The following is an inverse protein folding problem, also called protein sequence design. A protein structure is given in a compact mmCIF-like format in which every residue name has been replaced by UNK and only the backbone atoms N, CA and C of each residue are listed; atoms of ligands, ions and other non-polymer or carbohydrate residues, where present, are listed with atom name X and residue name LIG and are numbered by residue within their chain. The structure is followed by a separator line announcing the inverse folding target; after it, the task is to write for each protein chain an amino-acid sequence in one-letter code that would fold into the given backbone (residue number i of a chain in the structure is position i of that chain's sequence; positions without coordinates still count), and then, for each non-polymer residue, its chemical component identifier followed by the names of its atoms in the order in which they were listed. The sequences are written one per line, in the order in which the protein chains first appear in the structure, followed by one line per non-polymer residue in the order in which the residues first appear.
data_IF_357893611159
#
_entry.id   IF_357893611159
#
_cell.length_a   1.000
_cell.length_b   1.000
_cell.length_c   1.000
_cell.angle_alpha   90.00
_cell.angle_beta   90.00
_cell.angle_gamma   90.00
#
_symmetry.space_group_name_H-M   'P 1'
#
loop_
_entity.id
_entity.type
_entity.pdbx_description
1 polymer ?
#
# COMPACT_ATOMS: atom_id res chain seq x y z
N UNK A 1 14.79 -22.58 4.61
CA UNK A 1 15.42 -21.19 5.00
C UNK A 1 14.61 -20.92 6.46
N UNK A 2 15.59 -19.84 7.52
CA UNK A 2 15.01 -19.45 8.29
C UNK A 2 13.71 -18.49 8.38
N UNK A 3 12.90 -18.23 9.22
CA UNK A 3 11.69 -17.31 9.02
C UNK A 3 12.09 -15.83 9.69
N UNK A 4 13.56 -15.92 9.87
CA UNK A 4 13.70 -14.37 10.82
C UNK A 4 13.81 -13.47 9.72
N UNK A 5 14.02 -14.27 8.55
CA UNK A 5 14.69 -13.32 7.03
C UNK A 5 12.96 -13.66 6.08
N UNK A 6 12.09 -13.03 6.26
CA UNK A 6 10.90 -13.60 5.62
C UNK A 6 11.45 -13.31 3.79
N UNK A 7 10.59 -14.15 3.04
CA UNK A 7 10.50 -13.57 1.44
C UNK A 7 9.43 -13.54 1.09
N UNK A 8 9.62 -12.97 0.01
CA UNK A 8 7.96 -12.56 -1.04
C UNK A 8 8.21 -12.87 -2.41
N UNK A 9 7.75 -13.30 -2.96
CA UNK A 9 7.62 -13.43 -4.61
C UNK A 9 6.56 -12.52 -5.11
N UNK A 10 6.33 -12.22 -6.16
CA UNK A 10 5.40 -11.25 -6.80
C UNK A 10 3.93 -11.68 -6.70
N UNK A 11 3.14 -11.52 -6.94
CA UNK A 11 1.63 -11.66 -7.47
C UNK A 11 1.64 -11.94 -9.01
N UNK A 12 1.03 -13.70 -8.80
CA UNK A 12 0.65 -14.72 -9.91
C UNK A 12 -0.39 -14.94 -10.04
N UNK A 13 -1.44 -14.71 -10.86
CA UNK A 13 -2.80 -15.38 -11.29
C UNK A 13 -2.42 -16.76 -10.23
N UNK A 14 -1.18 -17.80 -11.10
CA UNK A 14 -1.62 -19.39 -10.71
C UNK A 14 -1.64 -19.64 -9.20
N UNK A 15 -1.26 -18.54 -8.23
CA UNK A 15 -1.61 -18.15 -6.76
C UNK A 15 -2.93 -18.52 -6.08
N UNK A 16 -3.92 -18.17 -7.36
CA UNK A 16 -5.39 -17.82 -6.87
C UNK A 16 -6.26 -18.62 -7.86
N UNK A 17 -5.44 -20.07 -8.65
CA UNK A 17 -6.15 -20.98 -9.32
C UNK A 17 -6.16 -22.08 -8.95
N UNK A 18 -7.45 -22.11 -8.97
CA UNK A 18 -8.11 -23.63 -8.48
C UNK A 18 -8.18 -24.73 -9.59
N UNK A 19 -7.81 -25.88 -9.63
CA UNK A 19 -7.28 -26.51 -8.39
C UNK A 19 -6.30 -26.07 -7.64
N UNK A 20 -5.92 -25.27 -6.48
CA UNK A 20 -4.69 -25.09 -6.39
C UNK A 20 -4.19 -26.08 -5.08
N UNK A 21 -2.69 -26.71 -5.10
CA UNK A 21 -2.17 -27.31 -4.00
C UNK A 21 -0.52 -26.64 -3.73
N UNK A 22 -0.85 -26.18 -2.24
CA UNK A 22 0.58 -26.01 -1.85
C UNK A 22 1.05 -26.87 -0.48
N UNK A 23 2.03 -27.18 -0.98
CA UNK A 23 3.06 -28.14 -0.16
C UNK A 23 4.70 -27.36 0.37
N UNK A 24 4.80 -27.88 1.58
CA UNK A 24 5.94 -27.36 1.97
C UNK A 24 6.44 -28.38 3.46
N UNK A 25 7.49 -28.16 3.64
CA UNK A 25 7.83 -28.59 5.03
C UNK A 25 8.23 -27.50 5.79
N UNK A 26 7.98 -27.39 7.72
CA UNK A 26 8.06 -26.52 8.46
C UNK A 26 8.49 -27.30 9.24
N UNK A 27 9.49 -26.36 10.44
CA UNK A 27 9.50 -26.65 11.42
C UNK A 27 9.50 -25.46 12.64
N UNK A 28 8.39 -25.69 13.61
CA UNK A 28 8.35 -24.71 14.45
C UNK A 28 8.39 -24.61 16.22
N UNK A 29 9.25 -23.75 16.98
CA UNK A 29 9.10 -24.58 18.19
C UNK A 29 8.15 -23.94 19.44
N UNK A 30 7.90 -22.65 18.91
CA UNK A 30 6.71 -21.96 19.79
C UNK A 30 5.54 -21.70 19.40
N UNK A 31 4.62 -21.74 20.59
CA UNK A 31 3.03 -21.37 20.00
C UNK A 31 2.29 -20.27 20.90
N UNK A 32 3.50 -19.77 21.30
CA UNK A 32 3.20 -18.14 22.34
C UNK A 32 1.98 -17.24 21.02
N UNK A 33 3.13 -16.94 19.66
CA UNK A 33 1.98 -16.20 18.87
C UNK A 33 1.82 -17.28 17.72
N UNK A 34 0.95 -16.45 16.81
CA UNK A 34 0.52 -17.09 15.26
C UNK A 34 2.39 -17.56 14.74
N UNK A 35 2.23 -18.45 14.26
CA UNK A 35 3.06 -18.70 13.27
C UNK A 35 2.71 -18.73 11.48
N UNK A 36 2.93 -17.90 10.90
CA UNK A 36 2.49 -18.03 9.22
C UNK A 36 3.52 -18.62 8.84
N UNK A 37 3.59 -19.55 7.92
CA UNK A 37 3.89 -20.35 7.47
C UNK A 37 4.05 -19.82 5.43
N UNK A 38 3.15 -19.61 5.31
CA UNK A 38 2.97 -19.00 3.76
C UNK A 38 1.59 -18.52 3.69
N UNK A 39 1.61 -17.61 2.83
CA UNK A 39 0.74 -16.58 2.65
C UNK A 39 0.06 -15.90 1.75
N UNK A 40 -0.89 -16.26 0.66
CA UNK A 40 -0.82 -14.85 -0.49
C UNK A 40 -1.81 -14.00 -0.60
N UNK A 41 -1.64 -12.84 -0.98
CA UNK A 41 -2.54 -11.98 -0.87
C UNK A 41 -2.60 -11.24 0.37
N UNK A 42 -3.53 -10.20 0.53
CA UNK A 42 -3.39 -9.17 1.88
C UNK A 42 -4.78 -10.23 2.55
N UNK A 43 -4.57 -10.14 4.18
CA UNK A 43 -5.61 -11.23 4.82
C UNK A 43 -6.80 -10.60 4.77
N UNK A 44 -7.85 -9.45 3.83
CA UNK A 44 -9.05 -8.84 3.50
C UNK A 44 -9.54 -9.44 1.98
N UNK A 45 -8.32 -10.18 1.29
CA UNK A 45 -8.57 -10.36 -0.38
C UNK A 45 -9.57 -11.56 -0.28
N UNK A 46 -10.53 -11.56 -0.88
CA UNK A 46 -11.07 -13.07 -0.60
C UNK A 46 -10.32 -14.09 -1.43
N UNK A 47 -9.23 -13.69 -2.52
CA UNK A 47 -8.22 -14.67 -2.88
C UNK A 47 -7.14 -14.85 -1.55
N UNK A 48 -7.33 -14.28 -0.68
CA UNK A 48 -6.59 -14.93 0.32
C UNK A 48 -6.23 -16.57 0.75
N UNK A 49 -5.28 -17.16 1.12
CA UNK A 49 -4.66 -17.94 1.86
C UNK A 49 -4.00 -18.00 2.58
N UNK A 50 -3.77 -18.63 3.74
CA UNK A 50 -2.83 -19.06 4.90
C UNK A 50 -2.86 -20.31 4.86
N UNK A 51 -1.25 -20.63 5.22
CA UNK A 51 -1.21 -21.91 6.30
C UNK A 51 -0.46 -21.58 7.60
N UNK A 52 -1.13 -22.12 8.65
CA UNK A 52 -0.23 -21.10 9.90
C UNK A 52 -1.00 -22.04 11.61
N UNK A 53 0.14 -21.91 12.27
CA UNK A 53 -0.49 -22.68 13.82
C UNK A 53 -0.89 -21.08 14.66
N UNK A 54 -1.95 -22.06 14.93
CA UNK A 54 -2.49 -21.49 16.42
C UNK A 54 -2.06 -20.77 17.50
N UNK A 55 -1.89 -19.98 18.04
CA UNK A 55 -0.95 -19.26 19.20
C UNK A 55 -2.02 -19.87 20.52
N UNK A 56 -1.03 -20.30 21.72
CA UNK A 56 -1.48 -21.44 22.58
C UNK A 56 -1.27 -22.84 22.21
N UNK A 57 -2.01 -23.08 21.27
CA UNK A 57 -2.25 -24.56 21.35
C UNK A 57 -1.42 -24.95 20.27
N UNK A 58 -0.46 -24.23 19.48
CA UNK A 58 0.58 -25.02 18.22
C UNK A 58 -0.13 -25.48 17.15
N UNK A 59 -1.37 -25.87 17.03
CA UNK A 59 -2.37 -26.39 16.06
C UNK A 59 -2.41 -26.33 14.51
N UNK A 60 -2.10 -26.81 14.01
CA UNK A 60 -1.98 -26.74 12.16
C UNK A 60 -3.55 -25.67 11.68
N UNK A 61 -3.36 -24.78 11.26
CA UNK A 61 -4.72 -24.24 10.88
C UNK A 61 -4.20 -23.82 9.08
N UNK A 62 -5.61 -23.47 8.14
CA UNK A 62 -5.24 -22.62 7.03
C UNK A 62 -6.69 -22.08 7.21
N UNK A 63 -6.36 -20.74 6.66
CA UNK A 63 -7.55 -19.12 6.43
C UNK A 63 -7.72 -19.48 4.95
N UNK A 64 -8.64 -19.30 4.51
CA UNK A 64 -9.15 -18.98 3.18
C UNK A 64 -10.75 -18.52 3.21
N UNK A 65 -10.68 -17.25 3.20
CA UNK A 65 -12.34 -16.28 3.25
C UNK A 65 -12.67 -16.59 2.00
N UNK A 66 -11.98 -17.01 0.93
CA UNK A 66 -13.00 -16.91 -0.41
C UNK A 66 -13.90 -18.09 -0.46
N UNK A 67 -13.87 -19.10 1.07
CA UNK A 67 -14.48 -19.98 0.92
C UNK A 67 -15.47 -19.95 2.16
N UNK A 68 -16.30 -20.97 2.47
CA UNK A 68 -17.43 -21.03 3.51
C UNK A 68 -17.12 -22.63 3.69
N UNK A 69 -16.98 -23.05 4.79
CA UNK A 69 -16.07 -22.60 5.58
C UNK A 69 -14.51 -21.99 5.65
N UNK A 70 -14.46 -20.99 6.51
CA UNK A 70 -13.24 -19.82 5.56
C UNK A 70 -12.01 -20.30 6.65
N UNK A 71 -12.05 -21.31 7.78
CA UNK A 71 -10.87 -22.73 7.98
C UNK A 71 -11.06 -23.50 8.37
N UNK A 72 -9.65 -24.38 8.24
CA UNK A 72 -9.05 -25.32 8.63
C UNK A 72 -8.53 -25.75 9.21
N UNK A 73 -9.48 -26.12 10.37
CA UNK A 73 -8.64 -26.35 11.52
C UNK A 73 -7.77 -27.78 12.29
N UNK A 74 -7.03 -28.01 12.51
CA UNK A 74 -6.73 -29.46 12.82
C UNK A 74 -6.36 -28.93 14.33
N UNK A 75 -6.50 -30.57 14.79
CA UNK A 75 -6.78 -30.31 16.38
C UNK A 75 -4.52 -30.80 16.99
N UNK A 76 -3.89 -30.93 15.46
CA UNK A 76 -2.69 -31.62 15.74
C UNK A 76 -1.69 -30.44 15.82
N UNK A 77 -0.73 -30.23 16.80
CA UNK A 77 0.08 -29.65 16.97
C UNK A 77 1.34 -30.01 16.18
N UNK A 78 1.81 -28.53 15.64
CA UNK A 78 3.40 -28.36 14.72
C UNK A 78 4.57 -27.73 15.44
N UNK A 79 4.43 -27.17 16.55
CA UNK A 79 4.95 -26.57 17.06
C UNK A 79 5.91 -27.41 18.46
N UNK A 80 6.31 -28.42 17.78
CA UNK A 80 7.34 -29.04 18.75
C UNK A 80 8.64 -29.46 17.95
N UNK A 81 9.02 -28.75 17.81
CA UNK A 81 10.48 -28.31 17.02
C UNK A 81 10.88 -29.36 15.95
N UNK A 82 10.06 -30.27 15.46
CA UNK A 82 9.89 -31.43 14.57
C UNK A 82 9.70 -30.91 12.93
N UNK A 83 10.39 -31.46 12.26
CA UNK A 83 9.92 -31.00 10.27
C UNK A 83 8.77 -31.53 10.16
N UNK A 84 7.62 -30.97 10.24
CA UNK A 84 6.61 -31.81 9.49
C UNK A 84 6.48 -31.34 7.73
N UNK A 85 5.92 -32.40 7.23
CA UNK A 85 4.99 -31.95 5.36
C UNK A 85 3.65 -31.44 6.12
N UNK A 86 3.30 -30.55 5.17
CA UNK A 86 2.05 -29.85 5.22
C UNK A 86 1.75 -29.89 3.95
N UNK A 87 0.51 -30.13 3.87
CA UNK A 87 -0.46 -30.16 2.51
C UNK A 87 -1.75 -28.76 2.36
N UNK A 88 -2.08 -28.23 1.56
CA UNK A 88 -2.73 -27.53 1.55
C UNK A 88 -3.88 -27.72 0.12
N UNK A 89 -4.88 -28.68 0.30
CA UNK A 89 -5.46 -28.72 -1.29
C UNK A 89 -6.89 -28.22 -1.39
N UNK A 90 -6.60 -27.28 -1.83
CA UNK A 90 -7.94 -26.03 -2.56
C UNK A 90 -8.67 -26.70 -3.98
N UNK A 91 -9.52 -27.28 -3.73
CA UNK A 91 -10.48 -28.38 -5.03
C UNK A 91 -11.90 -27.69 -4.92
N UNK A 92 -12.66 -27.80 -6.17
CA UNK A 92 -14.01 -27.13 -6.00
C UNK A 92 -15.01 -27.67 -5.34
N UNK A 93 -14.24 -28.81 -4.68
CA UNK A 93 -15.49 -29.85 -4.31
C UNK A 93 -15.04 -30.16 -2.75
N UNK A 94 -13.64 -29.91 -2.17
CA UNK A 94 -12.94 -30.38 -1.49
C UNK A 94 -12.11 -29.58 -1.13
N UNK A 95 -12.15 -28.91 0.47
CA UNK A 95 -10.73 -28.26 1.24
C UNK A 95 -9.79 -29.23 1.95
N UNK A 96 -8.65 -29.18 1.53
CA UNK A 96 -8.04 -30.39 2.44
C UNK A 96 -7.30 -29.88 3.08
N UNK A 97 -6.54 -30.06 4.40
CA UNK A 97 -4.78 -29.85 4.86
C UNK A 97 -4.39 -30.87 5.93
N UNK A 98 -3.73 -31.62 5.00
CA UNK A 98 -2.71 -32.85 5.59
C UNK A 98 -1.54 -32.52 6.27
N UNK A 99 -1.33 -33.18 6.88
CA UNK A 99 0.24 -33.38 8.02
C UNK A 99 0.37 -34.24 8.07
N UNK A 100 1.49 -34.51 7.36
CA UNK A 100 2.62 -36.33 7.04
C UNK A 100 1.84 -36.89 6.94
N UNK A 101 1.45 -36.83 5.64
CA UNK A 101 0.73 -37.58 4.37
C UNK A 101 -0.96 -38.08 5.08
N UNK A 102 -1.43 -37.52 7.02
CA UNK A 102 -2.48 -37.56 6.95
C UNK A 102 -3.43 -36.24 6.58
N UNK A 103 -4.64 -36.68 6.72
CA UNK A 103 -5.89 -35.64 6.61
C UNK A 103 -5.76 -35.24 7.83
N UNK A 104 -5.42 -34.18 8.57
CA UNK A 104 -6.28 -33.57 9.92
C UNK A 104 -7.26 -33.05 9.46
N UNK A 105 -7.86 -31.59 8.77
CA UNK A 105 -8.87 -31.46 8.32
C UNK A 105 -8.96 -31.25 7.15
N UNK A 106 -10.71 -31.25 6.97
CA UNK A 106 -11.42 -31.60 5.37
C UNK A 106 -12.76 -30.58 5.88
N UNK A 107 -13.35 -30.10 4.60
CA UNK A 107 -14.50 -29.80 4.58
C UNK A 107 -14.56 -29.72 2.99
N UNK A 108 -16.54 -29.53 3.09
CA UNK A 108 -17.13 -29.52 1.55
C UNK A 108 -16.88 -27.89 1.75
N UNK A 109 -16.84 -27.38 0.45
CA UNK A 109 -16.38 -25.36 0.35
C UNK A 109 -17.95 -25.40 -0.65
N UNK A 110 -18.03 -24.07 0.27
CA UNK A 110 -19.05 -22.98 -0.38
C UNK A 110 -18.12 -21.83 -1.17
N UNK A 111 -18.13 -21.96 -2.26
CA UNK A 111 -17.62 -20.70 -2.97
C UNK A 111 -18.42 -18.96 -2.31
N UNK A 112 -17.73 -18.47 -1.85
CA UNK A 112 -18.40 -17.34 -1.42
C UNK A 112 -18.09 -16.34 -2.72
N UNK A 113 -18.98 -15.86 -2.81
CA UNK A 113 -19.24 -14.46 -4.08
C UNK A 113 -17.92 -13.71 -4.34
N UNK A 114 -17.20 -14.22 -5.22
CA UNK A 114 -15.41 -13.26 -5.35
C UNK A 114 -15.91 -11.88 -5.88
N UNK A 115 -15.27 -10.74 -4.80
CA UNK A 115 -15.30 -9.33 -5.64
C UNK A 115 -14.37 -8.88 -6.76
N UNK A 116 -13.85 -7.98 -6.75
CA UNK A 116 -12.67 -7.81 -7.08
C UNK A 116 -11.56 -8.80 -7.68
N UNK A 117 -10.93 -9.27 -8.64
CA UNK A 117 -9.90 -10.14 -9.05
C UNK A 117 -8.80 -9.96 -7.85
N UNK A 118 -7.51 -10.56 -7.85
CA UNK A 118 -6.52 -10.73 -6.89
C UNK A 118 -5.82 -9.51 -7.23
N UNK A 119 -5.29 -8.70 -5.97
CA UNK A 119 -4.73 -7.45 -5.55
C UNK A 119 -4.03 -7.48 -6.56
N UNK A 120 -3.19 -6.78 -7.45
CA UNK A 120 -1.98 -6.87 -7.67
C UNK A 120 -0.50 -6.11 -7.73
N UNK A 121 -1.01 -5.34 -6.44
CA UNK A 121 -0.10 -5.06 -5.36
C UNK A 121 0.18 -5.52 -4.39
N UNK A 122 0.00 -7.04 -4.10
CA UNK A 122 0.68 -7.92 -3.59
C UNK A 122 1.37 -9.15 -3.96
N UNK A 123 1.32 -10.18 -3.26
CA UNK A 123 1.82 -11.48 -4.01
C UNK A 123 1.66 -12.86 -2.85
N UNK A 124 2.95 -13.00 -2.80
CA UNK A 124 3.39 -14.81 -1.90
C UNK A 124 4.24 -14.24 -0.93
N UNK A 125 4.16 -14.66 0.74
CA UNK A 125 4.51 -14.67 1.12
C UNK A 125 4.84 -15.30 2.40
N UNK A 126 6.48 -15.49 2.58
CA UNK A 126 7.04 -17.11 3.37
C UNK A 126 7.35 -16.45 4.86
N UNK A 127 6.85 -16.95 5.56
CA UNK A 127 7.26 -16.50 7.29
C UNK A 127 6.38 -15.35 7.54
N UNK A 128 5.90 -14.51 6.74
CA UNK A 128 4.84 -13.49 7.38
C UNK A 128 3.70 -13.46 6.48
N UNK A 129 3.00 -12.42 7.43
CA UNK A 129 2.00 -11.69 6.17
C UNK A 129 2.24 -10.52 5.56
N UNK A 130 1.30 -10.48 4.16
CA UNK A 130 1.80 -9.32 3.38
C UNK A 130 2.06 -7.64 4.22
N UNK A 131 1.75 -7.56 5.30
CA UNK A 131 2.03 -6.48 6.37
C UNK A 131 2.29 -6.56 7.38
N UNK A 132 3.30 -7.63 7.46
CA UNK A 132 4.09 -8.03 8.92
C UNK A 132 3.64 -8.01 10.14
N UNK A 133 2.12 -7.85 9.86
CA UNK A 133 1.87 -7.70 10.85
C UNK A 133 1.84 -9.13 12.14
N UNK A 134 1.89 -10.34 11.67
CA UNK A 134 2.30 -11.52 12.19
C UNK A 134 3.37 -11.90 11.03
N UNK A 135 4.23 -12.95 11.69
CA UNK A 135 5.49 -13.69 11.80
C UNK A 135 5.48 -15.14 12.18
N UNK A 136 6.07 -16.02 11.55
CA UNK A 136 7.05 -17.84 11.95
C UNK A 136 8.31 -17.13 12.11
N UNK A 137 7.94 -17.57 14.11
CA UNK A 137 9.36 -18.37 14.33
C UNK A 137 9.89 -19.94 13.80
N UNK A 138 10.53 -20.04 13.18
CA UNK A 138 10.89 -21.79 12.70
C UNK A 138 11.63 -21.22 11.47
N UNK A 139 11.53 -22.55 10.65
CA UNK A 139 12.01 -23.20 9.57
C UNK A 139 11.00 -23.15 8.38
N UNK A 140 10.98 -23.25 7.07
CA UNK A 140 10.35 -23.17 6.26
C UNK A 140 11.20 -24.17 5.08
N UNK A 141 11.02 -25.19 4.36
CA UNK A 141 11.53 -25.49 3.47
C UNK A 141 10.81 -26.50 2.27
N UNK A 142 11.68 -26.76 1.14
CA UNK A 142 10.70 -27.53 -0.07
C UNK A 142 9.01 -27.48 -0.49
N UNK A 143 9.00 -25.60 -0.25
CA UNK A 143 7.95 -25.34 -0.60
C UNK A 143 7.31 -25.45 -2.72
N UNK A 144 6.64 -26.13 -2.85
CA UNK A 144 5.74 -26.36 -3.98
C UNK A 144 4.47 -26.10 -4.33
N UNK A 145 4.04 -25.31 -5.22
CA UNK A 145 2.63 -24.79 -5.44
C UNK A 145 2.39 -25.78 -6.59
N UNK A 146 0.82 -26.47 -6.95
CA UNK A 146 0.19 -27.11 -8.13
C UNK A 146 -0.63 -26.58 -8.60
N UNK A 147 -0.99 -25.89 -9.48
CA UNK A 147 -2.53 -25.68 -10.29
C UNK A 147 -3.08 -27.38 -11.09
N UNK A 148 -3.32 -28.10 -10.29
CA UNK A 148 -4.00 -29.13 -10.83
C UNK A 148 -2.18 -30.15 -11.18
N UNK A 149 -2.26 -30.83 -12.22
CA UNK A 149 -0.94 -31.58 -12.63
C UNK A 149 0.59 -30.51 -12.75
N UNK A 150 0.33 -29.28 -13.09
CA UNK A 150 1.18 -28.35 -13.22
C UNK A 150 1.88 -27.64 -11.90
N UNK A 151 3.47 -27.67 -12.14
CA UNK A 151 4.23 -26.96 -11.06
C UNK A 151 4.31 -26.02 -11.50
N UNK A 152 3.09 -24.64 -10.93
CA UNK A 152 3.39 -23.61 -10.72
C UNK A 152 4.47 -22.60 -10.34
N UNK A 153 4.52 -23.14 -9.00
CA UNK A 153 6.00 -22.96 -8.48
C UNK A 153 7.16 -23.61 -7.16
N UNK A 154 8.08 -23.71 -7.67
CA UNK A 154 9.25 -24.77 -6.94
C UNK A 154 10.01 -24.08 -6.18
N UNK A 155 10.61 -23.82 -4.81
CA UNK A 155 11.74 -23.50 -4.27
C UNK A 155 12.67 -24.35 -3.51
N UNK A 156 13.45 -24.58 -3.67
CA UNK A 156 14.42 -25.40 -2.82
C UNK A 156 15.69 -24.49 -2.22
N UNK A 157 15.18 -24.58 -1.27
CA UNK A 157 15.94 -23.31 0.32
C UNK A 157 17.69 -23.88 0.27
N UNK A 158 18.10 -24.64 -0.33
CA UNK A 158 19.18 -25.37 0.02
C UNK A 158 19.93 -24.78 -1.22
N UNK A 159 19.30 -23.95 -2.08
CA UNK A 159 20.25 -22.70 -3.49
C UNK A 159 20.05 -20.88 -3.04
N UNK A 160 19.73 -20.89 -1.78
CA UNK A 160 19.17 -19.49 -1.04
C UNK A 160 20.64 -18.71 -1.50
N UNK A 161 20.84 -17.41 -1.65
CA UNK A 161 22.11 -15.84 -2.00
C UNK A 161 21.03 -15.16 -1.18
N UNK A 162 21.97 -14.25 -1.57
CA UNK A 162 22.00 -12.76 -0.89
C UNK A 162 20.74 -11.92 -1.52
N UNK A 163 20.41 -12.63 -2.80
CA UNK A 163 19.53 -12.11 -4.06
C UNK A 163 17.87 -12.64 -3.64
N UNK A 164 17.64 -13.93 -2.42
CA UNK A 164 16.51 -15.13 -2.36
C UNK A 164 16.58 -16.42 -2.39
N UNK A 165 15.26 -16.62 -3.38
CA UNK A 165 15.29 -18.31 -3.69
C UNK A 165 15.08 -17.95 -5.18
N UNK A 166 15.75 -19.05 -6.23
CA UNK A 166 15.53 -19.09 -7.37
C UNK A 166 14.14 -20.44 -7.84
N UNK A 167 13.01 -19.92 -8.21
CA UNK A 167 12.16 -21.10 -8.43
C UNK A 167 12.27 -21.64 -9.87
N UNK A 168 13.00 -23.02 -9.15
CA UNK A 168 12.81 -24.33 -9.88
C UNK A 168 11.92 -24.98 -10.56
N UNK A 169 11.10 -24.42 -10.58
CA UNK A 169 10.16 -24.91 -11.83
C UNK A 169 9.89 -24.28 -13.10
N UNK A 170 11.18 -23.71 -13.80
CA UNK A 170 10.93 -23.10 -14.41
C UNK A 170 10.08 -21.94 -15.20
N UNK A 171 9.39 -21.28 -14.56
CA UNK A 171 8.73 -20.43 -14.44
C UNK A 171 8.98 -19.22 -13.87
N UNK A 172 9.93 -18.94 -13.47
CA UNK A 172 10.90 -17.30 -13.07
C UNK A 172 9.92 -17.00 -11.96
N UNK A 173 9.70 -17.69 -11.03
CA UNK A 173 8.68 -16.78 -9.50
C UNK A 173 9.96 -16.67 -8.67
N UNK A 174 10.94 -16.33 -8.80
CA UNK A 174 11.96 -16.30 -7.97
C UNK A 174 11.31 -15.16 -5.95
N UNK A 175 11.86 -15.67 -5.25
CA UNK A 175 11.62 -15.29 -4.10
C UNK A 175 12.69 -14.51 -3.74
N UNK A 176 12.29 -13.45 -2.74
CA UNK A 176 13.10 -12.37 -2.70
C UNK A 176 13.10 -12.08 -0.93
N UNK A 177 14.36 -11.57 -0.11
CA UNK A 177 14.06 -11.08 0.58
C UNK A 177 13.28 -10.10 0.72
N UNK A 178 12.19 -9.98 1.83
CA UNK A 178 11.33 -9.15 1.88
C UNK A 178 11.39 -7.45 2.61
N UNK A 179 12.85 -7.54 3.26
CA UNK A 179 13.17 -6.89 3.04
C UNK A 179 14.33 -5.47 1.45
N UNK A 180 14.29 -6.58 0.91
CA UNK A 180 13.97 -6.06 -0.76
C UNK A 180 13.39 -6.19 -1.77
N UNK A 181 12.45 -6.77 -1.09
CA UNK A 181 11.02 -6.93 -1.76
C UNK A 181 10.22 -5.46 -1.67
N UNK A 182 10.71 -4.83 -2.93
CA UNK A 182 9.82 -3.10 -3.25
C UNK A 182 9.02 -3.70 -4.32
N UNK A 183 8.12 -3.69 -3.59
CA UNK A 183 6.50 -3.37 -4.54
C UNK A 183 6.41 -2.65 -5.41
N UNK A 184 7.05 -2.68 -6.70
CA UNK A 184 6.91 -1.99 -7.29
C UNK A 184 5.62 -0.48 -7.34
N UNK A 185 6.09 0.67 -7.25
CA UNK A 185 4.93 1.67 -7.16
C UNK A 185 4.04 1.26 -8.47
N UNK A 186 2.51 1.89 -7.89
CA UNK A 186 1.61 1.52 -9.82
C UNK A 186 2.12 1.94 -10.39
N UNK A 187 2.11 1.66 -11.55
CA UNK A 187 2.41 2.19 -13.03
C UNK A 187 2.05 3.84 -12.80
N UNK A 188 3.10 4.81 -12.80
CA UNK A 188 2.51 6.66 -12.81
C UNK A 188 1.59 6.32 -13.95
N UNK A 189 0.13 6.85 -13.50
CA UNK A 189 -1.10 7.59 -14.37
C UNK A 189 0.05 8.72 -15.14
N UNK A 190 -0.24 8.25 -16.71
CA UNK A 190 -0.02 9.82 -17.43
C UNK A 190 -0.52 10.69 -16.99
N UNK A 191 0.24 11.93 -16.66
CA UNK A 191 -0.36 13.42 -16.51
C UNK A 191 -0.37 14.04 -17.21
N UNK A 192 -0.50 13.94 -18.43
CA UNK A 192 -0.55 14.70 -19.93
C UNK A 192 -2.11 15.64 -19.69
N UNK A 193 -2.94 15.04 -18.78
CA UNK A 193 -4.24 16.01 -18.95
C UNK A 193 -4.10 17.11 -17.87
N UNK A 194 -3.63 16.42 -16.66
CA UNK A 194 -3.30 17.38 -16.00
C UNK A 194 -2.66 18.52 -15.97
N UNK A 195 -1.07 18.33 -16.91
CA UNK A 195 -0.47 19.35 -17.46
C UNK A 195 -0.88 20.03 -17.86
N UNK A 196 -1.82 20.06 -18.97
CA UNK A 196 -2.98 20.51 -20.11
C UNK A 196 -3.63 21.32 -18.89
N UNK A 197 -3.95 20.95 -18.16
CA UNK A 197 -4.57 21.83 -17.52
C UNK A 197 -4.30 22.84 -16.59
N UNK A 198 -3.23 22.70 -16.14
CA UNK A 198 -2.50 23.70 -15.12
C UNK A 198 -2.24 24.87 -16.68
N UNK A 199 -1.73 23.83 -17.79
CA UNK A 199 -1.28 25.34 -18.69
C UNK A 199 -2.40 25.99 -19.38
N UNK A 200 -3.61 25.60 -19.56
CA UNK A 200 -4.88 26.09 -19.49
C UNK A 200 -5.44 27.13 -18.58
N UNK A 201 -5.04 27.00 -17.52
CA UNK A 201 -5.42 28.13 -16.01
C UNK A 201 -4.75 28.96 -16.49
N UNK A 202 -3.05 28.57 -16.40
CA UNK A 202 -1.77 29.71 -16.62
C UNK A 202 -2.16 30.84 -17.90
N UNK A 203 -2.78 30.29 -18.67
CA UNK A 203 -2.98 30.87 -19.66
C UNK A 203 -4.22 31.88 -19.04
N UNK A 204 -5.06 31.33 -18.84
CA UNK A 204 -6.66 32.21 -18.56
C UNK A 204 -6.49 33.05 -17.28
N UNK A 205 -5.45 32.96 -16.36
CA UNK A 205 -5.11 33.74 -15.04
C UNK A 205 -4.23 35.31 -15.57
N UNK A 206 -2.94 34.24 -16.56
CA UNK A 206 -2.08 35.24 -17.35
C UNK A 206 -0.73 35.05 -15.76
N UNK A 207 -0.85 33.80 -15.60
CA UNK A 207 0.15 33.16 -14.23
C UNK A 207 0.84 33.65 -14.65
N UNK A 208 2.15 34.45 -13.98
CA UNK A 208 3.72 34.60 -13.86
C UNK A 208 4.51 33.89 -13.09
N UNK A 209 4.37 32.96 -12.09
CA UNK A 209 4.96 32.49 -11.61
C UNK A 209 5.39 31.03 -12.18
N UNK A 210 4.20 30.81 -12.38
CA UNK A 210 4.30 29.25 -12.95
C UNK A 210 4.60 29.51 -14.69
N UNK A 211 5.98 28.40 -15.24
CA UNK A 211 6.76 28.45 -16.10
C UNK A 211 5.74 27.19 -17.03
N UNK A 212 5.54 27.26 -18.59
CA UNK A 212 4.88 26.53 -19.25
C UNK A 212 5.53 25.17 -19.10
N UNK A 213 5.14 23.89 -18.39
CA UNK A 213 5.74 22.66 -18.75
C UNK A 213 7.04 22.31 -18.47
N UNK A 214 6.93 22.94 -17.08
CA UNK A 214 8.31 22.42 -16.12
C UNK A 214 8.30 21.11 -15.23
N UNK A 215 6.95 20.46 -14.97
CA UNK A 215 7.24 20.02 -13.89
C UNK A 215 7.03 18.47 -13.93
N UNK A 216 8.01 17.76 -13.57
CA UNK A 216 8.71 16.12 -14.08
C UNK A 216 7.13 15.10 -13.67
N UNK A 217 6.98 14.37 -14.27
CA UNK A 217 5.58 13.74 -14.32
C UNK A 217 5.36 13.20 -12.85
N UNK A 218 6.04 12.92 -12.14
CA UNK A 218 6.10 12.67 -10.77
C UNK A 218 5.67 13.27 -9.73
N UNK A 219 6.08 14.63 -10.18
CA UNK A 219 4.85 15.88 -9.44
C UNK A 219 3.50 15.88 -9.58
N UNK A 220 2.78 15.61 -10.54
CA UNK A 220 2.07 15.71 -11.16
C UNK A 220 1.10 14.34 -11.15
N UNK A 221 1.91 13.06 -10.82
CA UNK A 221 1.51 12.23 -9.88
C UNK A 221 1.34 12.08 -8.71
N UNK A 222 2.29 13.00 -8.11
CA UNK A 222 2.32 12.67 -6.76
C UNK A 222 0.85 14.06 -6.33
N UNK A 223 0.91 14.78 -6.74
CA UNK A 223 -0.62 16.12 -6.72
C UNK A 223 -1.71 14.71 -6.67
N UNK A 224 -1.90 13.97 -7.58
CA UNK A 224 -3.16 13.67 -7.98
C UNK A 224 -3.10 12.35 -7.04
N UNK A 225 -2.18 12.00 -5.87
CA UNK A 225 -2.47 10.94 -4.98
C UNK A 225 -3.11 11.80 -4.16
N UNK A 226 -2.52 12.57 -3.50
CA UNK A 226 -2.66 13.67 -2.39
C UNK A 226 -4.35 14.20 -2.56
N UNK A 227 -4.68 14.64 -3.53
CA UNK A 227 -5.83 15.11 -4.05
C UNK A 227 -6.82 13.61 -3.71
N UNK A 228 -6.48 12.62 -4.44
CA UNK A 228 -7.58 11.28 -4.55
C UNK A 228 -7.28 10.72 -2.90
N UNK A 229 -6.44 11.71 -1.81
CA UNK A 229 -6.61 10.98 -0.63
C UNK A 229 -6.30 11.88 0.08
N UNK A 230 -7.15 13.01 -0.41
CA UNK A 230 -7.29 14.13 0.92
C UNK A 230 -8.14 14.06 2.07
N UNK A 231 -7.80 14.12 3.29
CA UNK A 231 -8.85 13.92 4.03
C UNK A 231 -8.62 12.69 4.56
N UNK A 232 -7.65 11.88 3.84
CA UNK A 232 -7.43 10.33 4.18
C UNK A 232 -6.36 9.25 4.77
N UNK A 233 -6.48 9.10 5.82
CA UNK A 233 -5.13 8.09 6.43
C UNK A 233 -4.14 7.60 5.15
N UNK A 234 -3.07 7.95 5.41
CA UNK A 234 -1.96 7.22 3.78
C UNK A 234 -1.78 6.08 4.07
N UNK A 235 -2.41 4.92 4.77
CA UNK A 235 -2.40 3.44 4.93
C UNK A 235 -3.93 2.96 4.60
N UNK A 236 -4.58 3.94 4.30
CA UNK A 236 -6.34 3.37 4.17
C UNK A 236 -6.37 2.70 2.82
N UNK A 237 -5.89 1.46 2.81
CA UNK A 237 -6.30 0.51 1.68
C UNK A 237 -6.72 -1.32 2.87
N UNK A 238 -6.38 -0.82 4.28
CA UNK A 238 -6.32 -1.69 5.07
C UNK A 238 -6.76 -1.44 6.47
N UNK A 239 -6.91 -0.39 7.04
CA UNK A 239 -7.30 0.41 8.32
C UNK A 239 -8.11 1.05 8.02
N UNK A 240 -9.56 0.25 8.64
CA UNK A 240 -10.99 1.12 8.09
C UNK A 240 -10.87 2.29 8.85
N UNK A 241 -10.99 3.55 8.32
CA UNK A 241 -11.15 4.85 8.09
C UNK A 241 -12.63 5.36 8.76
N UNK A 242 -13.51 4.14 9.26
CA UNK A 242 -14.73 4.10 9.77
C UNK A 242 -14.44 4.47 10.93
N UNK A 243 -13.51 3.67 11.99
CA UNK A 243 -13.40 3.56 12.71
C UNK A 243 -12.26 5.23 13.56
N UNK A 244 -11.93 5.61 12.55
CA UNK A 244 -11.19 6.95 12.98
C UNK A 244 -12.16 8.14 12.59
N UNK A 245 -12.94 7.78 11.54
CA UNK A 245 -13.97 8.98 11.52
C UNK A 245 -15.39 9.05 12.56
N UNK A 246 -15.46 7.58 13.11
CA UNK A 246 -16.54 7.56 14.44
C UNK A 246 -15.99 7.64 15.84
N UNK A 247 -14.44 7.68 15.52
CA UNK A 247 -13.70 8.55 17.10
C UNK A 247 -13.24 9.98 17.53
N UNK A 248 -14.12 10.44 17.69
CA UNK A 248 -13.84 11.84 18.53
C UNK A 248 -12.56 12.27 19.13
N UNK A 249 -12.25 11.18 20.05
CA UNK A 249 -10.98 11.52 20.54
C UNK A 249 -9.99 11.12 19.81
N UNK A 250 -9.64 10.26 18.91
CA UNK A 250 -8.52 9.96 18.03
C UNK A 250 -8.43 11.31 17.15
N UNK A 251 -9.56 11.82 16.47
CA UNK A 251 -9.27 13.29 15.86
C UNK A 251 -8.83 14.07 16.40
N UNK A 252 -9.32 14.33 18.15
CA UNK A 252 -8.79 15.68 18.96
C UNK A 252 -7.41 15.21 19.33
N UNK A 253 -6.73 13.68 19.05
CA UNK A 253 -5.76 13.38 19.37
C UNK A 253 -4.73 14.11 17.81
N UNK A 254 -5.17 13.63 16.98
CA UNK A 254 -4.08 14.06 15.92
C UNK A 254 -3.95 15.63 15.76
N UNK A 255 -5.14 16.48 15.75
CA UNK A 255 -5.27 17.29 15.62
C UNK A 255 -4.15 18.59 17.00
N UNK A 256 -4.02 17.87 18.24
CA UNK A 256 -2.85 17.84 18.77
C UNK A 256 -1.36 17.55 18.95
N UNK A 257 -1.28 16.81 17.27
CA UNK A 257 -0.17 16.03 17.26
C UNK A 257 0.78 17.49 16.14
N UNK A 258 0.25 18.15 15.58
CA UNK A 258 0.51 19.43 14.40
C UNK A 258 1.19 20.36 15.55
N UNK A 259 2.39 20.42 15.64
CA UNK A 259 3.13 21.58 15.62
C UNK A 259 2.79 22.81 16.08
N UNK A 260 2.06 23.14 14.50
CA UNK A 260 0.87 24.21 14.18
C UNK A 260 -0.16 23.73 13.45
N UNK A 261 -0.92 24.81 14.09
CA UNK A 261 -2.26 24.31 14.12
C UNK A 261 -3.12 24.76 12.40
N UNK A 262 -2.11 25.51 11.43
CA UNK A 262 -2.36 26.22 10.42
C UNK A 262 -2.03 25.06 9.56
N UNK A 263 -1.29 24.00 9.63
CA UNK A 263 -1.01 23.09 9.03
C UNK A 263 -1.62 21.93 8.69
N UNK A 264 -2.64 22.09 9.87
CA UNK A 264 -4.12 20.68 9.52
C UNK A 264 -5.25 21.63 8.32
N UNK A 265 -6.10 20.25 7.91
CA UNK A 265 -6.89 20.64 7.49
C UNK A 265 -8.27 21.35 7.78
N UNK A 266 -8.91 22.55 7.25
CA UNK A 266 -9.54 23.26 8.15
C UNK A 266 -11.34 23.07 7.14
N UNK A 267 -12.15 23.04 7.77
CA UNK A 267 -13.34 22.87 7.45
C UNK A 267 -13.53 24.32 6.23
N UNK A 268 -12.94 25.51 6.59
CA UNK A 268 -13.10 26.64 6.24
C UNK A 268 -12.55 25.82 4.42
N UNK A 269 -11.87 25.29 4.21
CA UNK A 269 -11.05 25.24 3.34
C UNK A 269 -11.58 24.65 2.10
N UNK A 270 -13.25 23.97 2.15
CA UNK A 270 -13.72 23.82 1.42
C UNK A 270 -13.17 22.55 0.61
N UNK A 271 -11.95 21.81 0.61
CA UNK A 271 -11.67 20.85 0.04
C UNK A 271 -9.62 21.13 0.06
N UNK A 272 -8.89 20.36 -0.75
CA UNK A 272 -7.84 20.13 -1.28
C UNK A 272 -7.18 21.30 -1.55
N UNK A 273 -8.11 22.12 -3.17
CA UNK A 273 -7.61 23.09 -3.41
C UNK A 273 -7.70 24.58 -2.16
N UNK A 274 -8.50 24.52 -1.27
CA UNK A 274 -8.71 25.95 -0.21
C UNK A 274 -7.38 25.20 0.60
N UNK A 275 -7.51 24.36 0.87
CA UNK A 275 -6.17 24.16 2.19
C UNK A 275 -5.00 24.99 1.49
N UNK A 276 -4.61 24.05 -0.10
CA UNK A 276 -3.17 24.79 -0.86
C UNK A 276 -3.25 26.14 -1.10
N UNK A 277 -4.57 26.58 -1.08
CA UNK A 277 -4.55 28.40 -1.11
C UNK A 277 -3.95 28.89 0.31
N UNK A 278 -5.11 28.22 1.01
CA UNK A 278 -4.72 28.96 2.34
C UNK A 278 -3.36 28.82 2.96
N UNK A 279 -2.68 27.77 3.04
CA UNK A 279 -1.35 27.65 3.51
C UNK A 279 -0.38 28.26 2.39
N UNK A 280 -0.69 28.50 1.30
CA UNK A 280 0.15 29.25 -0.12
C UNK A 280 0.25 30.43 0.87
N UNK A 281 -1.09 30.94 1.15
CA UNK A 281 -1.27 32.30 1.48
C UNK A 281 -0.05 32.74 2.72
N UNK A 282 -0.64 31.77 4.19
CA UNK A 282 0.93 32.10 5.09
C UNK A 282 1.60 31.24 4.83
N UNK A 283 2.68 30.74 4.02
CA UNK A 283 3.60 30.66 3.76
C UNK A 283 4.21 32.14 2.56
N UNK A 284 3.30 32.91 1.96
CA UNK A 284 3.89 34.18 1.30
C UNK A 284 3.87 35.26 2.34
N UNK A 285 2.99 35.17 3.90
CA UNK A 285 3.31 36.22 4.84
C UNK A 285 4.28 35.85 5.59
N UNK A 286 4.56 34.63 5.56
CA UNK A 286 5.98 34.44 6.76
C UNK A 286 6.95 34.57 5.84
N UNK A 287 7.34 34.50 4.25
CA UNK A 287 8.67 34.62 3.56
C UNK A 287 8.52 36.33 3.50
N UNK A 288 7.65 36.81 3.45
CA UNK A 288 7.25 38.76 3.49
C UNK A 288 8.33 38.81 5.03
N UNK A 289 8.85 38.24 5.92
CA UNK A 289 9.35 38.66 7.47
C UNK A 289 10.49 38.16 7.09
N UNK A 290 10.76 37.17 6.09
CA UNK A 290 12.39 36.89 6.31
C UNK A 290 13.42 37.44 5.44
N UNK A 291 14.91 37.27 5.93
CA UNK A 291 15.70 38.32 5.48
C UNK A 291 15.95 36.99 4.17
N UNK A 292 16.71 37.83 3.15
CA UNK A 292 17.04 37.32 1.72
C UNK A 292 16.08 36.75 1.41
N UNK A 293 14.71 36.99 1.34
CA UNK A 293 13.42 36.77 0.25
C UNK A 293 13.69 37.49 -1.05
N UNK A 294 13.69 36.86 -2.38
CA UNK A 294 13.63 37.70 -3.59
C UNK A 294 12.10 38.48 -3.65
N UNK A 295 12.32 39.94 -3.49
CA UNK A 295 10.60 40.32 -2.91
C UNK A 295 9.95 40.88 -4.36
N UNK A 296 10.64 40.96 -5.47
CA UNK A 296 9.90 41.01 -6.56
C UNK A 296 9.40 39.46 -7.15
N UNK A 297 10.15 38.56 -6.87
CA UNK A 297 8.87 37.12 -6.93
C UNK A 297 8.05 36.83 -6.09
N UNK A 298 8.25 37.19 -4.79
CA UNK A 298 7.03 36.63 -3.54
C UNK A 298 6.22 37.55 -4.66
N UNK A 299 6.54 39.26 -4.62
CA UNK A 299 5.21 40.20 -5.15
C UNK A 299 4.33 39.35 -6.11
N UNK A 300 5.11 39.16 -7.36
CA UNK A 300 4.68 38.67 -8.40
C UNK A 300 3.76 37.51 -7.90
N UNK A 301 4.29 36.19 -6.95
CA UNK A 301 3.46 34.98 -6.44
C UNK A 301 2.30 35.05 -5.49
N UNK A 302 2.51 36.49 -4.83
CA UNK A 302 1.47 37.40 -3.81
C UNK A 302 -0.06 37.60 -5.42
N UNK A 303 0.36 38.13 -5.99
CA UNK A 303 -0.62 38.55 -7.35
C UNK A 303 -1.01 36.86 -8.00
N UNK A 304 -0.45 35.98 -8.44
CA UNK A 304 -0.98 34.70 -8.95
C UNK A 304 -1.77 34.03 -7.70
N UNK A 305 -1.08 34.44 -6.58
CA UNK A 305 -2.15 33.30 -5.23
C UNK A 305 -3.30 34.53 -5.41
N UNK A 306 -3.49 35.73 -5.48
CA UNK A 306 -4.83 36.32 -5.36
C UNK A 306 -5.75 35.78 -6.37
N UNK A 307 -5.33 35.81 -7.50
CA UNK A 307 -5.87 35.40 -8.50
C UNK A 307 -6.61 34.16 -8.64
N UNK A 308 -5.96 32.92 -8.20
CA UNK A 308 -6.48 31.98 -7.63
C UNK A 308 -7.43 31.62 -6.69
N UNK A 309 -7.07 32.28 -5.55
CA UNK A 309 -7.87 32.47 -4.56
C UNK A 309 -9.13 32.63 -4.84
N UNK A 310 -9.36 33.86 -5.59
CA UNK A 310 -10.93 34.72 -6.24
C UNK A 310 -11.32 33.64 -6.78
N UNK A 311 -10.84 32.75 -7.93
CA UNK A 311 -11.30 31.76 -8.49
C UNK A 311 -12.56 30.87 -7.83
N UNK A 312 -11.53 30.37 -7.07
CA UNK A 312 -12.23 29.38 -6.11
C UNK A 312 -12.91 30.04 -4.78
N UNK A 313 -13.01 31.47 -4.22
CA UNK A 313 -13.92 31.51 -4.14
C UNK A 313 -15.45 32.12 -4.84
N UNK A 314 -14.93 32.18 -5.68
CA UNK A 314 -16.17 32.50 -6.55
C UNK A 314 -16.60 31.24 -7.14
N UNK A 315 -16.19 29.94 -6.65
CA UNK A 315 -16.64 28.62 -7.40
C UNK A 315 -16.18 28.09 -8.33
N UNK A 316 -16.07 27.16 -8.08
CA UNK A 316 -15.53 26.32 -9.59
C UNK A 316 -16.20 24.98 -9.63
N UNK A 317 -16.57 24.63 -10.93
CA UNK A 317 -17.16 23.33 -11.64
C UNK A 317 -16.58 22.32 -11.26
N UNK A 318 -17.21 21.03 -10.71
CA UNK A 318 -16.84 19.77 -10.96
C UNK A 318 -15.76 19.72 -11.74
N UNK A 319 -16.10 19.64 -13.01
CA UNK A 319 -15.17 19.71 -14.13
C UNK A 319 -13.90 20.32 -14.15
N UNK A 320 -13.81 21.40 -13.72
CA UNK A 320 -12.51 22.73 -13.72
C UNK A 320 -11.70 22.42 -12.52
N UNK A 321 -12.33 21.75 -11.43
CA UNK A 321 -12.06 21.53 -9.72
C UNK A 321 -10.32 21.35 -9.63
N UNK A 322 -10.07 19.96 -10.43
CA UNK A 322 -8.64 19.18 -10.12
C UNK A 322 -7.60 20.69 -10.98
N UNK A 323 -8.00 21.12 -12.04
CA UNK A 323 -7.44 22.18 -12.79
C UNK A 323 -6.77 23.03 -11.80
N UNK A 324 -7.56 23.74 -11.18
CA UNK A 324 -7.28 24.73 -10.49
C UNK A 324 -6.37 23.83 -8.77
N UNK A 325 -6.81 22.69 -8.59
CA UNK A 325 -5.65 22.40 -7.04
C UNK A 325 -4.73 22.07 -8.12
N UNK A 326 -4.09 21.73 -9.06
CA UNK A 326 -2.87 21.54 -9.62
C UNK A 326 -2.30 23.17 -10.20
N UNK A 327 -3.09 23.76 -10.68
CA UNK A 327 -2.09 24.91 -10.49
C UNK A 327 -2.25 25.99 -9.24
N UNK A 328 -2.80 25.85 -8.47
CA UNK A 328 -2.29 26.00 -6.62
C UNK A 328 -0.88 25.43 -6.34
N UNK A 329 -0.90 24.12 -6.57
CA UNK A 329 0.07 23.44 -5.99
C UNK A 329 1.05 23.84 -7.14
N UNK A 330 1.24 24.04 -8.07
CA UNK A 330 2.53 24.55 -8.82
C UNK A 330 2.63 26.38 -8.40
N UNK A 331 1.73 27.20 -8.26
CA UNK A 331 2.07 28.01 -7.55
C UNK A 331 2.89 28.24 -6.18
N UNK A 332 2.26 26.89 -5.28
CA UNK A 332 3.30 26.85 -4.03
C UNK A 332 4.38 26.65 -4.05
N UNK A 333 5.19 25.55 -5.20
CA UNK A 333 5.95 24.73 -5.48
C UNK A 333 6.64 25.93 -5.69
N UNK A 334 6.36 27.04 -6.54
CA UNK A 334 7.57 28.36 -7.41
C UNK A 334 7.69 28.80 -5.85
N UNK A 335 6.19 29.60 -4.67
CA UNK A 335 6.82 30.04 -3.46
C UNK A 335 7.79 29.61 -2.65
N UNK A 336 7.46 28.30 -2.51
CA UNK A 336 8.66 27.51 -1.75
C UNK A 336 10.22 27.32 -2.03
N UNK A 337 10.15 27.59 -3.61
CA UNK A 337 11.53 27.82 -4.06
C UNK A 337 12.23 29.35 -4.00
N UNK A 338 11.50 30.63 -3.13
CA UNK A 338 11.67 31.61 -3.47
C UNK A 338 12.59 31.21 -2.31
N UNK A 339 12.47 30.78 -1.40
CA UNK A 339 13.48 30.15 -0.02
C UNK A 339 15.06 29.65 -0.29
N UNK A 340 15.97 30.30 -0.64
CA UNK A 340 17.18 29.15 -0.52
C UNK A 340 17.56 28.16 0.13
N UNK A 341 17.15 28.20 1.61
CA UNK A 341 17.19 27.13 2.68
C UNK A 341 16.25 25.96 2.20
N UNK A 342 15.67 26.02 1.59
CA UNK A 342 14.41 25.03 0.98
C UNK A 342 15.26 24.39 -0.46
N UNK A 343 16.65 23.91 -0.19
CA UNK A 343 17.02 23.10 -2.09
C UNK A 343 16.63 21.91 -1.58
N UNK A 344 15.40 21.56 -2.31
CA UNK A 344 14.88 19.60 -2.45
C UNK A 344 14.25 20.09 -3.84
N UNK A 345 14.95 19.33 -5.15
CA UNK A 345 14.52 19.24 -6.12
C UNK A 345 12.82 18.57 -6.54
N UNK A 346 12.86 17.64 -4.74
CA UNK A 346 11.53 17.06 -5.18
C UNK A 346 10.20 17.24 -4.12
N UNK A 347 10.52 18.84 -3.80
CA UNK A 347 9.57 19.66 -2.72
C UNK A 347 8.14 18.67 -3.66
N UNK A 348 7.33 18.20 -2.57
CA UNK A 348 6.10 17.75 -2.16
C UNK A 348 5.04 18.72 -2.16
N UNK A 349 4.75 19.13 -3.05
CA UNK A 349 3.25 20.71 -2.46
C UNK A 349 2.35 19.31 -1.33
N UNK A 350 3.07 18.88 -0.23
CA UNK A 350 1.87 18.38 0.55
C UNK A 350 0.92 19.20 1.29
N UNK A 351 -0.40 18.53 1.09
CA UNK A 351 -1.57 18.64 2.01
C UNK A 351 -1.63 17.27 2.46
N UNK A 352 -1.21 17.30 4.04
CA UNK A 352 -1.31 15.95 4.73
C UNK A 352 -1.50 17.05 6.03
N UNK A 353 -2.77 16.84 6.24
CA UNK A 353 -3.40 16.51 7.87
C UNK A 353 -4.19 15.10 8.01
#
# INVERSE_FOLDING_TARGET
MNTEEPMAASMDSCYCKLPLTVELRIRAEKSDSYNIFIANQTKSSPWHWEIFSMPSSGTLSAYIPGFAPNHLHSQVKVTDGQWHHVVLSLQEKELSLLLDENIVAAAVPEKTPLGQGPENNTGLYLGTLSDDSLQCEGWIDDVKIWNGSEVAAAWDFSTIDDKGCKDISGNNRDLRLKSNFYLPMPPQKDPSAWRQSVQEWVKRLELKTVGLGLERNAVYSFWKFNLDNYGKINYAAARHAEWFAADQKAQARVAGQAFDSEVNIQPSDRGATGTVLRQTGDLLDLLETMPNVDLLHLKTAKEDWAKLKKVWEDGVTSETADGIYFTACAVRRQVMFLNSLLDFDDFLCVTRG
#
